data_IF_868706795854
#
_entry.id   IF_868706795854
#
_cell.length_a   1.000
_cell.length_b   1.000
_cell.length_c   1.000
_cell.angle_alpha   90.00
_cell.angle_beta   90.00
_cell.angle_gamma   90.00
#
_symmetry.space_group_name_H-M   'P 1'
#
loop_
_entity.id
_entity.type
_entity.pdbx_description
1 polymer ?
#
# COMPACT_ATOMS: atom_id res chain seq x y z
N UNK A 1 -17.12 20.76 12.81
CA UNK A 1 -16.07 19.66 11.79
C UNK A 1 -14.78 19.92 12.41
N UNK A 2 -14.26 19.34 12.68
CA UNK A 2 -12.60 19.06 13.39
C UNK A 2 -11.70 19.25 12.78
N UNK A 3 -11.04 20.65 12.47
CA UNK A 3 -10.03 21.08 11.67
C UNK A 3 -8.95 20.91 12.86
N UNK A 4 -8.28 19.81 13.25
CA UNK A 4 -7.31 19.60 14.15
C UNK A 4 -5.97 18.17 13.43
N UNK A 5 -6.35 18.22 12.60
CA UNK A 5 -5.34 17.56 11.81
C UNK A 5 -5.17 18.22 10.47
N UNK A 6 -3.49 18.89 10.89
CA UNK A 6 -2.86 19.64 9.47
C UNK A 6 -2.62 18.91 8.08
N UNK A 7 -3.45 19.85 7.05
CA UNK A 7 -3.45 19.53 6.09
C UNK A 7 -2.08 19.30 5.72
N UNK A 8 -1.47 18.29 5.06
CA UNK A 8 -0.10 17.85 4.79
C UNK A 8 -0.39 17.98 3.22
N UNK A 9 -1.24 18.70 2.66
CA UNK A 9 -0.88 19.32 1.33
C UNK A 9 -0.48 20.55 1.02
N UNK A 10 0.33 20.27 0.00
CA UNK A 10 1.13 21.25 -0.51
C UNK A 10 1.11 21.59 -1.64
N UNK A 11 0.97 22.43 -1.84
CA UNK A 11 0.01 23.38 -2.78
C UNK A 11 1.26 24.53 -3.48
N UNK A 12 1.72 24.50 -4.83
CA UNK A 12 2.73 25.15 -5.11
C UNK A 12 2.23 25.93 -6.83
N UNK A 13 1.81 27.10 -7.01
CA UNK A 13 1.11 27.80 -8.31
C UNK A 13 -0.46 27.15 -8.87
N UNK A 14 -0.74 26.47 -7.69
CA UNK A 14 -2.01 26.14 -8.00
C UNK A 14 -1.94 24.37 -8.49
N UNK A 15 -0.91 23.74 -8.47
CA UNK A 15 -0.76 22.75 -8.50
C UNK A 15 -0.85 21.92 -6.97
N UNK A 16 -1.97 21.27 -6.85
CA UNK A 16 -1.97 19.88 -5.53
C UNK A 16 -0.74 19.05 -5.66
N UNK A 17 0.48 19.06 -4.51
CA UNK A 17 1.39 17.78 -4.71
C UNK A 17 0.74 16.88 -3.87
N UNK A 18 0.56 16.07 -4.00
CA UNK A 18 0.50 14.64 -3.42
C UNK A 18 1.43 14.64 -2.50
N UNK A 19 1.08 13.38 -1.46
CA UNK A 19 2.48 13.44 -0.12
C UNK A 19 2.92 12.16 -0.52
N UNK A 20 2.42 11.46 -1.70
CA UNK A 20 3.27 10.07 -2.41
C UNK A 20 4.51 10.50 -3.13
N UNK A 21 4.84 12.06 -3.37
CA UNK A 21 5.93 12.35 -3.81
C UNK A 21 6.96 12.22 -2.12
N UNK A 22 6.35 12.77 -1.30
CA UNK A 22 7.46 13.15 -0.11
C UNK A 22 8.05 11.57 0.27
N UNK A 23 7.18 10.49 -0.01
CA UNK A 23 7.40 9.26 -0.17
C UNK A 23 8.88 8.65 -1.02
N UNK A 24 8.33 9.12 -2.67
CA UNK A 24 9.88 8.94 -3.74
C UNK A 24 10.76 9.33 -3.13
N UNK A 25 11.08 10.95 -2.55
CA UNK A 25 12.49 11.45 -1.98
C UNK A 25 12.64 10.77 -0.77
N UNK A 26 11.68 10.31 -0.20
CA UNK A 26 13.03 9.68 1.40
C UNK A 26 13.02 8.35 0.69
N UNK A 27 12.11 7.61 0.04
CA UNK A 27 13.37 6.49 -0.58
C UNK A 27 14.38 6.21 -1.55
N UNK A 28 14.36 7.51 -2.14
CA UNK A 28 15.17 8.09 -2.98
C UNK A 28 16.48 8.17 -2.02
N UNK A 29 16.69 8.83 -1.03
CA UNK A 29 17.46 8.79 -0.04
C UNK A 29 18.05 7.79 0.57
N UNK A 30 16.84 6.84 1.15
CA UNK A 30 17.30 5.54 1.39
C UNK A 30 18.25 5.17 0.54
N UNK A 31 17.72 4.82 -0.54
CA UNK A 31 18.56 4.45 -1.63
C UNK A 31 20.00 4.69 -1.85
N UNK A 32 20.06 5.95 -1.91
CA UNK A 32 21.52 6.32 -1.90
C UNK A 32 22.57 5.91 -0.50
N UNK A 33 21.93 6.46 0.70
CA UNK A 33 22.36 5.73 2.00
C UNK A 33 22.92 4.33 1.65
N UNK A 34 21.96 3.51 1.53
CA UNK A 34 22.20 1.95 1.20
C UNK A 34 23.67 2.28 0.51
N UNK A 35 23.13 2.67 -1.03
CA UNK A 35 24.46 2.69 -1.98
C UNK A 35 26.01 3.19 -1.39
N UNK A 36 25.95 4.04 -0.58
CA UNK A 36 27.28 4.82 -0.64
C UNK A 36 28.01 4.68 0.75
N UNK A 37 26.83 4.06 1.68
CA UNK A 37 27.33 3.74 3.55
C UNK A 37 26.68 2.73 3.71
N UNK A 38 27.18 1.68 3.62
CA UNK A 38 26.02 1.07 4.83
C UNK A 38 25.77 1.05 5.97
N UNK A 39 24.91 1.35 6.64
CA UNK A 39 24.54 1.85 7.68
C UNK A 39 24.58 0.57 8.87
N UNK A 40 25.11 0.56 10.02
CA UNK A 40 25.16 -0.02 10.90
C UNK A 40 24.49 -0.02 12.35
N UNK A 41 24.15 -0.80 13.44
CA UNK A 41 23.91 -0.15 14.53
C UNK A 41 22.57 0.44 14.87
N UNK A 42 22.41 1.66 15.37
CA UNK A 42 21.15 2.51 15.44
C UNK A 42 20.66 3.16 14.38
N UNK A 43 21.97 3.44 13.25
CA UNK A 43 21.86 4.04 12.36
C UNK A 43 20.90 3.48 10.94
N UNK A 44 21.35 1.63 11.02
CA UNK A 44 20.38 0.92 10.56
C UNK A 44 19.43 0.77 10.89
N UNK A 45 18.90 1.03 12.22
CA UNK A 45 17.48 0.89 12.73
C UNK A 45 16.56 2.30 11.66
N UNK A 46 17.23 3.58 12.02
CA UNK A 46 16.40 5.19 11.30
C UNK A 46 16.29 4.87 9.64
N UNK A 47 17.10 4.02 9.06
CA UNK A 47 17.57 3.64 7.83
C UNK A 47 15.74 3.37 7.72
N UNK A 48 15.53 1.77 8.25
CA UNK A 48 14.88 1.00 7.96
C UNK A 48 13.76 1.34 8.45
N UNK A 49 13.28 2.43 9.55
CA UNK A 49 12.07 3.45 9.83
C UNK A 49 11.28 4.10 8.41
N UNK A 50 12.67 4.75 8.13
CA UNK A 50 12.61 5.58 6.72
C UNK A 50 11.98 5.00 5.65
N UNK A 51 13.01 4.35 5.42
CA UNK A 51 12.27 3.07 4.08
C UNK A 51 10.51 2.79 4.44
N UNK A 52 10.30 2.36 5.94
CA UNK A 52 9.14 2.15 5.84
C UNK A 52 7.90 3.37 5.81
N UNK A 53 8.66 4.61 5.84
CA UNK A 53 7.72 5.85 6.60
C UNK A 53 7.44 5.80 4.55
N UNK A 54 8.47 5.74 3.72
CA UNK A 54 8.11 5.65 2.45
C UNK A 54 7.45 5.30 1.46
N UNK A 55 7.94 3.95 2.10
CA UNK A 55 6.76 2.89 1.51
C UNK A 55 5.43 3.78 1.59
N UNK A 56 4.91 3.57 2.96
CA UNK A 56 3.84 3.67 3.10
C UNK A 56 3.26 4.84 2.29
N UNK A 57 3.93 6.63 2.70
CA UNK A 57 3.73 7.40 1.85
C UNK A 57 3.52 7.43 0.14
N UNK A 58 4.16 6.12 -0.45
CA UNK A 58 4.00 6.15 -1.76
C UNK A 58 3.29 5.52 -2.08
N UNK A 59 2.82 4.51 -1.52
CA UNK A 59 1.77 3.39 -1.84
C UNK A 59 0.18 3.66 -1.14
N UNK A 60 -0.01 5.01 0.08
CA UNK A 60 -1.29 4.95 0.16
C UNK A 60 -2.22 5.54 -0.93
N UNK A 61 -1.48 6.63 -2.20
CA UNK A 61 -2.52 7.08 -3.02
C UNK A 61 -1.83 6.17 -4.18
N UNK A 62 -1.72 4.74 -4.71
CA UNK A 62 -1.17 4.18 -5.52
C UNK A 62 -2.06 4.24 -6.60
N UNK A 63 -3.33 3.77 -6.01
CA UNK A 63 -4.73 3.72 -7.19
C UNK A 63 -4.62 5.66 -8.29
N UNK A 64 -4.23 6.31 -7.83
CA UNK A 64 -4.24 7.61 -8.53
C UNK A 64 -2.84 7.51 -10.14
N UNK A 65 -2.11 6.67 -9.59
CA UNK A 65 -0.98 6.19 -10.46
C UNK A 65 -1.40 5.77 -12.01
N UNK A 66 -2.21 4.16 -11.25
CA UNK A 66 -3.06 3.56 -12.58
C UNK A 66 -4.12 4.62 -13.19
N UNK A 67 -5.07 5.37 -12.48
CA UNK A 67 -6.62 5.65 -13.03
C UNK A 67 -6.25 7.07 -12.05
N UNK A 68 -6.45 8.42 -12.74
CA UNK A 68 -6.55 10.02 -12.07
C UNK A 68 -8.10 9.93 -11.84
N UNK A 69 -8.97 8.94 -12.68
CA UNK A 69 -10.19 9.17 -12.23
C UNK A 69 -11.28 8.08 -12.22
N UNK A 70 -11.92 7.89 -11.33
CA UNK A 70 -12.72 6.54 -11.13
C UNK A 70 -13.59 6.79 -9.64
N UNK A 71 -13.88 5.45 -9.24
CA UNK A 71 -14.43 5.64 -7.59
C UNK A 71 -13.72 4.21 -7.36
N UNK A 72 -13.06 3.60 -8.29
CA UNK A 72 -12.25 2.78 -7.55
C UNK A 72 -10.42 2.59 -6.98
N UNK A 73 -9.98 3.97 -7.62
CA UNK A 73 -8.54 4.52 -6.83
C UNK A 73 -8.37 4.46 -5.90
N UNK A 74 -9.02 4.81 -4.51
CA UNK A 74 -9.23 4.29 -3.44
C UNK A 74 -9.14 2.86 -2.75
N UNK A 75 -10.31 1.99 -3.89
CA UNK A 75 -9.80 0.51 -2.99
C UNK A 75 -8.45 -0.08 -3.79
N UNK A 76 -7.97 0.65 -5.27
CA UNK A 76 -7.02 -0.09 -5.82
C UNK A 76 -5.45 0.41 -4.97
N UNK A 77 -5.37 1.85 -3.83
CA UNK A 77 -4.48 2.07 -2.96
C UNK A 77 -4.52 1.19 -1.97
N UNK A 78 -5.86 0.56 -1.49
CA UNK A 78 -6.16 -0.06 0.13
C UNK A 78 -5.28 -1.61 -0.72
N UNK A 79 -5.72 -1.76 -1.50
CA UNK A 79 -5.33 -3.27 -1.71
C UNK A 79 -3.44 -3.36 -2.12
N UNK A 80 -3.36 -2.64 -2.66
CA UNK A 80 -1.95 -2.18 -3.22
C UNK A 80 -1.08 -1.93 -1.56
N UNK A 81 -1.59 -1.14 -1.13
CA UNK A 81 -0.83 -0.94 0.82
C UNK A 81 -0.82 -2.76 1.47
N UNK A 82 -2.07 -3.31 1.61
CA UNK A 82 -2.52 -5.00 1.85
C UNK A 82 -1.72 -5.75 1.54
N UNK A 83 -1.53 -5.35 0.64
CA UNK A 83 -0.20 -6.75 -0.26
C UNK A 83 1.27 -6.31 0.14
N UNK A 84 1.57 -4.86 -0.21
CA UNK A 84 2.94 -4.25 -0.02
C UNK A 84 3.28 -4.92 1.55
N UNK A 85 2.50 -4.82 2.90
CA UNK A 85 2.63 -4.85 4.17
C UNK A 85 2.82 -6.24 4.31
N UNK A 86 1.82 -7.13 4.02
CA UNK A 86 1.43 -8.61 3.80
C UNK A 86 2.58 -8.83 3.32
N UNK A 87 3.27 -8.66 1.86
CA UNK A 87 4.67 -9.17 1.73
C UNK A 87 5.94 -8.95 2.58
N UNK A 88 6.06 -7.68 3.43
CA UNK A 88 6.90 -7.58 4.02
C UNK A 88 7.11 -7.95 5.49
N UNK A 89 5.69 -8.20 5.73
CA UNK A 89 5.52 -8.96 6.70
C UNK A 89 5.63 -9.96 6.74
N UNK A 90 5.54 -11.17 5.59
CA UNK A 90 6.18 -12.22 5.37
C UNK A 90 7.25 -12.69 5.39
N UNK A 91 8.35 -11.52 4.82
CA UNK A 91 9.85 -11.79 4.50
C UNK A 91 10.21 -11.48 5.97
N UNK A 92 9.78 -10.49 7.10
CA UNK A 92 10.18 -9.72 8.38
C UNK A 92 10.37 -11.37 9.26
N UNK A 93 9.17 -12.15 8.95
CA UNK A 93 9.20 -13.54 9.69
C UNK A 93 9.60 -14.57 9.30
N UNK A 94 9.94 -14.47 7.76
CA UNK A 94 10.58 -15.76 7.43
C UNK A 94 12.36 -15.60 7.11
N UNK A 95 12.17 -16.74 7.70
CA UNK A 95 13.97 -17.25 8.23
C UNK A 95 14.86 -17.12 6.43
N UNK A 96 16.08 -16.43 6.45
CA UNK A 96 16.58 -16.88 5.40
C UNK A 96 16.80 -18.33 4.33
N UNK A 97 16.18 -18.20 3.06
CA UNK A 97 16.12 -19.10 2.04
C UNK A 97 17.05 -20.47 2.82
N UNK A 98 18.49 -20.12 2.92
CA UNK A 98 19.31 -20.95 3.20
C UNK A 98 19.32 -21.73 4.54
N UNK A 99 18.80 -21.81 5.32
CA UNK A 99 17.70 -22.39 6.42
C UNK A 99 16.79 -23.21 6.42
N UNK A 100 15.90 -23.55 4.82
CA UNK A 100 15.01 -24.09 4.68
C UNK A 100 15.19 -25.37 4.27
N UNK A 101 14.31 -26.28 4.98
CA UNK A 101 14.23 -27.73 4.98
C UNK A 101 12.88 -27.82 3.94
N UNK A 102 12.69 -29.04 2.86
CA UNK A 102 11.88 -29.55 2.31
C UNK A 102 10.71 -29.16 2.65
N UNK A 103 10.28 -29.82 4.05
CA UNK A 103 9.08 -29.37 4.95
C UNK A 103 8.65 -27.80 5.02
N UNK A 104 9.80 -26.76 5.14
CA UNK A 104 9.52 -25.52 5.22
C UNK A 104 8.67 -24.86 4.11
N UNK A 105 9.93 -25.28 2.63
CA UNK A 105 8.88 -25.37 1.37
C UNK A 105 8.06 -25.56 1.67
N UNK A 106 7.50 -27.29 1.76
CA UNK A 106 6.37 -27.34 1.37
C UNK A 106 4.71 -26.58 2.10
N UNK A 107 5.16 -26.28 3.24
CA UNK A 107 4.58 -25.52 3.96
C UNK A 107 4.37 -23.86 3.58
N UNK A 108 5.15 -23.25 2.93
CA UNK A 108 5.66 -21.73 2.27
C UNK A 108 4.57 -22.21 0.71
N UNK A 109 4.55 -22.63 0.08
CA UNK A 109 4.24 -23.07 -1.09
C UNK A 109 2.31 -23.74 -0.88
N UNK A 110 1.80 -24.42 0.51
CA UNK A 110 1.00 -24.28 1.20
C UNK A 110 0.14 -23.01 1.74
N UNK A 111 1.13 -22.21 2.31
CA UNK A 111 0.23 -21.24 2.37
C UNK A 111 0.17 -20.24 1.92
N UNK A 112 0.94 -19.75 0.90
CA UNK A 112 0.82 -18.88 -0.84
C UNK A 112 -0.15 -19.07 -1.62
N UNK A 113 0.04 -20.66 -1.48
CA UNK A 113 -1.75 -21.41 -2.17
C UNK A 113 -3.27 -20.82 -1.55
N UNK A 114 -3.28 -20.92 0.00
CA UNK A 114 -4.13 -20.34 0.63
C UNK A 114 -4.59 -19.17 0.91
N UNK A 115 -2.87 -18.25 0.36
CA UNK A 115 -3.21 -16.75 0.70
C UNK A 115 -3.72 -16.53 -0.58
N UNK A 116 -3.52 -17.02 -2.23
CA UNK A 116 -3.89 -16.43 -3.67
C UNK A 116 -5.29 -17.20 -3.53
N UNK A 117 -5.73 -18.07 -2.96
CA UNK A 117 -7.52 -18.40 -3.10
C UNK A 117 -7.83 -17.67 -2.16
N UNK A 118 -7.82 -17.11 -1.05
CA UNK A 118 -8.25 -16.01 -0.25
C UNK A 118 -8.46 -14.82 -1.09
N UNK A 119 -7.17 -14.18 -1.45
CA UNK A 119 -7.20 -13.25 -2.13
C UNK A 119 -8.22 -13.18 -3.31
N UNK A 120 -8.09 -13.94 -3.84
CA UNK A 120 -9.28 -14.63 -5.44
C UNK A 120 -10.64 -14.78 -4.75
N UNK A 121 -10.74 -15.24 -4.16
CA UNK A 121 -12.04 -15.10 -3.49
C UNK A 121 -12.22 -13.35 -2.65
N UNK A 122 -12.00 -12.92 -1.91
CA UNK A 122 -12.21 -11.84 -1.36
C UNK A 122 -12.50 -10.91 -2.65
N UNK A 123 -11.43 -11.22 -4.12
CA UNK A 123 -11.74 -10.01 -4.92
C UNK A 123 -12.97 -10.28 -5.48
N UNK A 124 -13.10 -11.33 -6.03
CA UNK A 124 -14.35 -12.08 -6.77
C UNK A 124 -15.73 -11.25 -5.76
N UNK A 125 -15.74 -11.50 -4.31
CA UNK A 125 -16.81 -11.19 -3.19
C UNK A 125 -16.83 -9.54 -3.38
N UNK A 126 -16.02 -9.07 -3.51
CA UNK A 126 -16.00 -7.16 -3.56
C UNK A 126 -16.31 -6.81 -4.90
N UNK A 127 -15.97 -7.69 -6.08
CA UNK A 127 -16.38 -7.20 -7.18
C UNK A 127 -17.86 -7.55 -7.12
N UNK A 128 -18.36 -8.50 -6.63
CA UNK A 128 -19.67 -8.66 -6.80
C UNK A 128 -20.89 -7.79 -6.02
N UNK A 129 -19.73 -7.12 -5.04
CA UNK A 129 -20.72 -6.35 -4.27
C UNK A 129 -20.99 -5.04 -4.47
N UNK A 130 -19.91 -4.57 -5.31
CA UNK A 130 -19.97 -3.70 -5.70
C UNK A 130 -20.52 -3.31 -6.93
N UNK A 131 -20.91 -4.11 -7.79
CA UNK A 131 -21.69 -4.23 -8.97
C UNK A 131 -23.50 -4.09 -8.26
N UNK A 132 -23.98 -5.01 -7.06
CA UNK A 132 -25.33 -4.93 -6.92
C UNK A 132 -25.62 -3.52 -6.22
N UNK A 133 -24.36 -2.89 -5.52
CA UNK A 133 -24.53 -1.54 -4.51
C UNK A 133 -24.64 -0.87 -5.69
N UNK A 134 -23.54 -0.46 -6.20
CA UNK A 134 -23.23 1.00 -6.89
C UNK A 134 -24.47 1.22 -7.63
N UNK A 135 -25.51 0.68 -8.99
CA UNK A 135 -26.72 0.97 -9.06
C UNK A 135 -27.90 1.59 -8.10
N UNK A 136 -27.48 1.44 -6.80
CA UNK A 136 -28.66 1.91 -5.59
C UNK A 136 -28.26 2.95 -5.29
N UNK A 137 -26.98 3.20 -4.86
CA UNK A 137 -26.15 3.83 -4.37
C UNK A 137 -25.92 5.24 -5.28
N UNK A 138 -26.13 5.02 -6.92
CA UNK A 138 -26.42 5.99 -7.80
C UNK A 138 -28.07 6.73 -8.10
N UNK A 139 -28.96 5.40 -7.83
CA UNK A 139 -30.07 5.92 -7.66
C UNK A 139 -30.32 7.13 -6.51
N UNK A 140 -29.94 6.67 -5.22
CA UNK A 140 -30.06 7.65 -4.33
C UNK A 140 -29.16 8.78 -4.15
N UNK A 141 -28.19 8.89 -4.95
CA UNK A 141 -27.36 9.96 -4.93
C UNK A 141 -28.02 11.27 -6.38
N UNK A 142 -29.25 10.38 -7.47
CA UNK A 142 -29.81 10.90 -8.32
C UNK A 142 -31.05 11.71 -7.00
N UNK A 143 -31.44 11.18 -6.22
CA UNK A 143 -32.17 11.39 -5.64
C UNK A 143 -32.51 12.09 -4.37
N UNK A 144 -31.55 11.89 -3.90
CA UNK A 144 -30.99 12.57 -2.39
C UNK A 144 -31.00 14.43 -3.00
N UNK A 145 -31.49 15.13 -1.92
CA UNK A 145 -31.50 16.54 -2.36
C UNK A 145 -30.37 17.34 -2.61
N UNK A 146 -30.15 18.29 -3.41
CA UNK A 146 -28.62 19.17 -4.09
C UNK A 146 -28.39 20.26 -2.64
#
# INVERSE_FOLDING_TARGET
MSRDIPDLYFHFGGTHVHHLNYGIFILSAVGAVLLFEPPSGKWLGAIAIAYGVGLALTFDEFGMWLHLGGGYWQRASFDAVTIVAGILLLLAYTPPIRYWTRRRFAWAIFLLAILSIFFWRLSVTLISIEQKTLPKLERLKKLGPR
#
